data_IF_795541797489
#
_entry.id   IF_795541797489
#
_cell.length_a   1.000
_cell.length_b   1.000
_cell.length_c   1.000
_cell.angle_alpha   90.00
_cell.angle_beta   90.00
_cell.angle_gamma   90.00
#
_symmetry.space_group_name_H-M   'P 1'
#
loop_
_entity.id
_entity.type
_entity.pdbx_description
1 polymer ?
#
# COMPACT_ATOMS: atom_id res chain seq x y z
N UNK A 1 56.46 -43.73 -5.08
CA UNK A 1 55.54 -43.26 -5.81
C UNK A 1 53.94 -43.16 -5.05
N UNK A 2 53.74 -43.87 -4.63
CA UNK A 2 52.67 -44.15 -4.16
C UNK A 2 52.01 -43.16 -3.45
N UNK A 3 52.60 -42.42 -2.44
CA UNK A 3 52.56 -41.60 -1.21
C UNK A 3 51.97 -40.61 -1.83
N UNK A 4 53.27 -39.83 -2.70
CA UNK A 4 52.67 -38.58 -3.33
C UNK A 4 51.36 -38.09 -4.53
N UNK A 5 51.47 -39.78 -4.64
CA UNK A 5 50.26 -39.52 -6.12
C UNK A 5 48.56 -39.56 -4.91
N UNK A 6 48.67 -40.21 -3.84
CA UNK A 6 48.03 -40.28 -2.73
C UNK A 6 47.55 -38.79 -1.94
N UNK A 7 48.62 -38.32 -2.09
CA UNK A 7 48.70 -36.66 -1.15
C UNK A 7 47.90 -35.95 -2.27
N UNK A 8 48.55 -35.88 -3.50
CA UNK A 8 47.94 -35.39 -4.74
C UNK A 8 46.02 -35.63 -4.62
N UNK A 9 45.90 -36.74 -5.27
CA UNK A 9 44.19 -37.45 -4.77
C UNK A 9 43.60 -36.73 -3.79
N UNK A 10 44.27 -36.69 -2.94
CA UNK A 10 43.46 -36.41 -1.36
C UNK A 10 43.20 -34.85 -1.06
N UNK A 11 44.39 -34.00 -1.66
CA UNK A 11 44.74 -33.04 -2.03
C UNK A 11 43.12 -32.18 -3.40
N UNK A 12 43.16 -32.96 -4.33
CA UNK A 12 42.43 -32.24 -5.17
C UNK A 12 41.26 -32.91 -4.93
N UNK A 13 40.82 -33.93 -3.98
CA UNK A 13 39.47 -34.02 -3.55
C UNK A 13 38.77 -33.32 -2.36
N UNK A 14 39.85 -32.36 -2.14
CA UNK A 14 39.19 -31.59 -0.63
C UNK A 14 38.83 -30.29 -1.18
N UNK A 15 39.74 -30.22 -2.48
CA UNK A 15 39.64 -28.61 -3.25
C UNK A 15 38.19 -28.76 -3.97
N UNK A 16 38.02 -30.00 -4.04
CA UNK A 16 36.83 -29.80 -4.91
C UNK A 16 35.36 -29.95 -3.78
N UNK A 17 35.99 -30.70 -2.68
CA UNK A 17 34.89 -30.38 -1.41
C UNK A 17 34.78 -29.05 -1.09
N UNK A 18 35.62 -27.83 -0.99
CA UNK A 18 35.70 -26.74 0.04
C UNK A 18 34.99 -26.17 -1.87
N UNK A 19 34.60 -25.94 -2.70
CA UNK A 19 33.82 -25.50 -3.58
C UNK A 19 32.65 -25.87 -3.91
N UNK A 20 32.30 -27.31 -3.11
CA UNK A 20 31.03 -27.30 -3.45
C UNK A 20 30.42 -27.18 -2.13
N UNK A 21 30.80 -27.21 -1.11
CA UNK A 21 30.12 -26.80 0.36
C UNK A 21 30.46 -24.98 -0.26
N UNK A 22 31.12 -24.35 -0.85
CA UNK A 22 31.23 -22.87 -1.22
C UNK A 22 29.52 -22.37 -1.60
N UNK A 23 29.44 -23.11 -2.98
CA UNK A 23 28.18 -22.95 -3.11
C UNK A 23 27.31 -23.46 -2.93
N UNK A 24 27.42 -24.23 -1.94
CA UNK A 24 26.41 -25.30 -1.36
C UNK A 24 25.95 -23.69 -0.27
N UNK A 25 26.96 -23.05 0.23
CA UNK A 25 26.76 -21.95 1.58
C UNK A 25 26.11 -20.92 0.64
N UNK A 26 26.61 -20.32 -0.44
CA UNK A 26 25.78 -19.61 -1.45
C UNK A 26 24.46 -19.89 -1.67
N UNK A 27 23.85 -20.90 -1.78
CA UNK A 27 22.79 -21.66 -2.05
C UNK A 27 21.55 -21.81 -1.13
N UNK A 28 22.64 -21.57 0.37
CA UNK A 28 22.35 -21.61 1.61
C UNK A 28 21.55 -21.04 2.03
N UNK A 29 19.83 -20.50 1.34
CA UNK A 29 18.87 -19.34 2.01
C UNK A 29 19.08 -20.25 3.49
N UNK A 30 18.83 -19.84 4.88
CA UNK A 30 18.96 -20.55 5.88
C UNK A 30 16.77 -20.46 5.81
N UNK A 31 16.53 -21.58 5.85
CA UNK A 31 15.16 -21.69 5.97
C UNK A 31 14.79 -21.46 7.16
N UNK A 32 14.78 -20.31 8.13
CA UNK A 32 15.05 -19.86 9.42
C UNK A 32 13.39 -20.50 10.19
N UNK A 33 12.79 -21.09 9.35
CA UNK A 33 11.33 -21.65 9.71
C UNK A 33 11.03 -22.87 9.15
N UNK A 34 11.67 -24.19 8.83
CA UNK A 34 11.30 -25.44 8.54
C UNK A 34 11.75 -26.49 9.90
N UNK A 35 12.42 -26.42 10.80
CA UNK A 35 12.84 -26.80 12.01
C UNK A 35 12.42 -26.74 13.56
N UNK A 36 11.11 -26.39 13.17
CA UNK A 36 10.66 -26.33 14.57
C UNK A 36 8.93 -27.31 14.78
N UNK A 37 9.50 -28.83 14.01
CA UNK A 37 8.74 -29.39 14.41
C UNK A 37 9.15 -30.45 15.04
N UNK A 38 9.01 -30.43 16.65
CA UNK A 38 9.51 -31.60 17.35
C UNK A 38 9.76 -30.57 18.66
N UNK A 39 9.53 -29.60 19.81
CA UNK A 39 9.21 -29.32 20.86
C UNK A 39 8.53 -28.92 21.38
N UNK A 40 8.37 -29.48 22.88
CA UNK A 40 6.70 -28.94 23.52
C UNK A 40 6.76 -28.00 24.10
N UNK A 41 7.41 -26.36 23.38
CA UNK A 41 7.61 -25.13 23.45
C UNK A 41 7.29 -24.50 22.25
N UNK A 42 5.92 -24.55 21.27
CA UNK A 42 5.73 -23.90 20.31
C UNK A 42 5.45 -22.45 21.17
N UNK A 43 6.45 -21.72 20.77
CA UNK A 43 6.50 -20.21 20.89
C UNK A 43 5.19 -19.79 20.48
N UNK A 44 4.17 -18.85 21.00
CA UNK A 44 2.83 -18.79 19.92
C UNK A 44 3.59 -17.52 19.32
N UNK A 45 3.75 -17.47 17.65
CA UNK A 45 4.50 -16.53 16.77
C UNK A 45 3.32 -16.02 16.17
N UNK A 46 1.76 -16.28 16.37
CA UNK A 46 0.80 -15.57 15.51
C UNK A 46 -0.12 -14.89 16.01
N UNK A 47 -0.19 -13.99 14.86
CA UNK A 47 -0.97 -12.53 15.38
C UNK A 47 -2.76 -12.59 15.22
N UNK A 48 -3.22 -13.89 15.38
CA UNK A 48 -4.17 -14.20 14.68
C UNK A 48 -5.04 -13.30 13.66
N UNK A 49 -4.23 -12.93 12.46
CA UNK A 49 -4.79 -12.25 11.51
C UNK A 49 -5.13 -13.32 10.46
N UNK A 50 -4.70 -12.71 9.18
CA UNK A 50 -5.09 -13.31 7.90
C UNK A 50 -3.57 -13.46 7.22
N UNK A 51 -3.62 -14.47 5.87
CA UNK A 51 -2.49 -14.30 4.77
C UNK A 51 -3.25 -13.29 3.79
N UNK A 52 -2.45 -12.44 3.24
CA UNK A 52 -2.66 -12.15 1.95
C UNK A 52 -1.35 -12.67 0.83
N UNK A 53 -2.01 -12.08 -0.33
CA UNK A 53 -1.54 -12.26 -1.64
C UNK A 53 -1.00 -11.33 -2.38
N UNK A 54 -0.57 -11.00 -3.29
CA UNK A 54 0.28 -9.37 -3.60
C UNK A 54 -0.61 -8.70 -4.24
N UNK A 55 -1.61 -9.56 -4.74
CA UNK A 55 -3.18 -9.08 -6.10
C UNK A 55 -4.06 -8.37 -4.87
N UNK A 56 -4.12 -9.09 -3.51
CA UNK A 56 -4.88 -8.59 -2.59
C UNK A 56 -4.09 -7.07 -1.80
N UNK A 57 -3.04 -6.65 -1.91
CA UNK A 57 -2.49 -5.49 -0.97
C UNK A 57 -2.04 -4.80 -2.52
N UNK A 58 -1.47 -5.04 -3.10
CA UNK A 58 -1.06 -3.93 -4.52
C UNK A 58 -2.87 -3.71 -5.09
N UNK A 59 -3.77 -2.70 -4.81
CA UNK A 59 -4.77 -2.44 -5.37
C UNK A 59 -4.72 -0.53 -5.57
N UNK A 60 -5.33 -0.58 -6.71
CA UNK A 60 -5.61 0.86 -7.08
C UNK A 60 -6.40 1.72 -5.91
N UNK A 61 -6.04 2.99 -6.04
CA UNK A 61 -6.71 3.66 -5.11
C UNK A 61 -7.85 5.03 -6.00
N UNK A 62 -7.69 4.95 -7.03
CA UNK A 62 -8.45 6.01 -7.81
C UNK A 62 -8.74 4.91 -9.36
N UNK A 63 -10.05 5.20 -10.08
CA UNK A 63 -10.19 4.98 -11.19
C UNK A 63 -10.85 6.02 -12.10
N UNK A 64 -10.77 6.61 -13.04
CA UNK A 64 -11.36 7.75 -14.01
C UNK A 64 -11.57 7.40 -14.89
N UNK A 65 -12.89 7.61 -15.45
CA UNK A 65 -13.63 7.68 -16.78
C UNK A 65 -13.54 8.87 -17.71
N UNK A 66 -12.54 8.99 -18.37
CA UNK A 66 -12.89 9.93 -19.23
C UNK A 66 -13.42 10.08 -20.71
N UNK A 67 -14.64 10.95 -20.61
CA UNK A 67 -14.69 10.99 -22.13
C UNK A 67 -14.07 12.37 -22.95
N UNK A 68 -15.05 12.51 -24.08
CA UNK A 68 -14.62 13.96 -24.70
C UNK A 68 -15.34 15.09 -23.95
N UNK A 69 -16.31 14.74 -23.17
CA UNK A 69 -17.25 16.19 -22.67
C UNK A 69 -17.13 15.80 -21.05
N UNK A 70 -16.47 14.99 -20.43
CA UNK A 70 -16.27 14.98 -18.70
C UNK A 70 -15.34 13.81 -18.15
N UNK A 71 -14.97 14.37 -17.02
CA UNK A 71 -14.47 12.99 -16.72
C UNK A 71 -15.53 12.82 -14.89
N UNK A 72 -15.19 11.26 -15.01
CA UNK A 72 -16.17 10.49 -14.33
C UNK A 72 -15.32 9.59 -13.41
N UNK A 73 -15.67 9.75 -11.77
CA UNK A 73 -15.17 8.99 -10.95
C UNK A 73 -16.16 7.63 -10.71
N UNK A 74 -15.93 6.71 -9.88
CA UNK A 74 -17.21 6.26 -9.39
C UNK A 74 -17.68 6.21 -7.87
N UNK A 75 -19.23 6.34 -8.12
CA UNK A 75 -20.21 6.92 -7.32
C UNK A 75 -20.18 5.50 -6.14
N UNK A 76 -20.19 4.23 -5.85
CA UNK A 76 -19.01 3.86 -4.88
C UNK A 76 -17.96 3.27 -4.59
N UNK A 77 -17.09 4.08 -3.86
CA UNK A 77 -15.57 3.57 -3.71
C UNK A 77 -15.43 2.14 -3.51
N UNK A 78 -16.37 1.06 -3.24
CA UNK A 78 -16.32 -0.28 -2.84
C UNK A 78 -16.59 -1.06 -4.17
N UNK A 79 -16.85 -0.03 -5.36
CA UNK A 79 -16.88 -0.99 -6.81
C UNK A 79 -15.97 -1.25 -7.67
N UNK A 80 -14.38 -0.26 -6.59
CA UNK A 80 -13.26 0.15 -7.65
C UNK A 80 -12.69 -1.25 -7.41
N UNK A 81 -12.86 -2.46 -6.30
CA UNK A 81 -12.52 -3.77 -6.06
C UNK A 81 -12.80 -4.36 -7.30
N UNK A 82 -14.46 -4.39 -7.25
CA UNK A 82 -15.02 -5.36 -8.09
C UNK A 82 -14.27 -4.74 -9.53
N UNK A 83 -14.31 -3.48 -10.12
CA UNK A 83 -13.87 -3.64 -11.45
C UNK A 83 -12.10 -3.94 -11.46
N UNK A 84 -11.08 -3.84 -10.02
CA UNK A 84 -9.98 -4.22 -10.30
C UNK A 84 -9.38 -5.85 -10.32
N UNK A 85 -10.65 -6.21 -9.54
CA UNK A 85 -10.74 -7.89 -9.45
C UNK A 85 -11.28 -9.03 -10.91
N UNK A 86 -11.33 -7.88 -11.77
CA UNK A 86 -12.29 -8.52 -13.38
C UNK A 86 -11.12 -8.33 -13.80
N UNK A 87 -10.83 -6.73 -13.87
CA UNK A 87 -9.32 -6.45 -14.89
C UNK A 87 -8.74 -7.52 -14.82
N UNK A 88 -8.32 -7.74 -13.43
CA UNK A 88 -7.07 -8.86 -12.81
C UNK A 88 -7.51 -10.39 -13.81
N UNK A 89 -8.58 -10.65 -14.35
CA UNK A 89 -8.72 -11.58 -15.39
C UNK A 89 -8.37 -11.91 -16.39
N UNK A 90 -8.91 -10.57 -16.75
CA UNK A 90 -8.05 -10.46 -18.38
C UNK A 90 -6.71 -11.06 -18.48
N UNK A 91 -6.61 -11.43 -20.37
CA UNK A 91 -4.92 -11.71 -20.59
C UNK A 91 -4.88 -10.73 -21.23
N UNK A 92 -3.86 -10.09 -20.61
CA UNK A 92 -3.03 -9.02 -21.56
C UNK A 92 -2.21 -9.94 -23.08
N UNK A 93 -2.69 -9.20 -24.07
CA UNK A 93 -1.52 -9.78 -25.25
C UNK A 93 -0.77 -8.49 -25.76
N UNK A 94 0.42 -8.76 -27.02
CA UNK A 94 1.08 -7.47 -27.39
C UNK A 94 1.69 -6.50 -27.04
N UNK A 95 2.69 -7.01 -25.73
CA UNK A 95 3.27 -6.05 -25.15
C UNK A 95 4.38 -5.87 -26.09
N UNK A 96 4.66 -3.95 -25.83
CA UNK A 96 5.36 -3.55 -26.96
C UNK A 96 6.09 -1.95 -25.97
N UNK A 97 7.30 -1.72 -25.44
CA UNK A 97 7.72 -0.68 -25.19
C UNK A 97 8.26 0.23 -25.73
N UNK A 98 7.57 1.71 -25.48
CA UNK A 98 7.60 2.48 -25.80
C UNK A 98 7.99 3.40 -25.29
N UNK A 99 8.84 4.88 -25.45
CA UNK A 99 9.30 6.21 -24.78
C UNK A 99 8.56 7.24 -25.51
N UNK A 100 7.45 7.45 -24.79
CA UNK A 100 6.27 8.43 -25.61
C UNK A 100 6.45 9.70 -24.08
N UNK A 101 6.83 10.86 -24.76
CA UNK A 101 6.95 12.19 -23.90
C UNK A 101 5.74 12.20 -24.09
N UNK A 102 4.46 12.48 -22.94
CA UNK A 102 3.45 14.00 -23.96
C UNK A 102 2.48 13.86 -24.56
N UNK A 103 2.08 12.49 -24.51
CA UNK A 103 0.89 12.39 -25.90
C UNK A 103 -0.08 12.02 -24.29
N UNK A 104 -1.17 12.87 -24.89
CA UNK A 104 -2.92 13.09 -24.66
C UNK A 104 -3.21 11.49 -25.44
N UNK A 105 -3.68 10.55 -24.25
CA UNK A 105 -4.34 9.59 -24.66
C UNK A 105 -5.66 9.95 -25.02
N UNK A 106 -5.90 8.79 -26.42
CA UNK A 106 -7.42 9.32 -26.77
C UNK A 106 -8.64 8.63 -26.23
N UNK A 107 -9.44 9.91 -26.01
CA UNK A 107 -10.91 9.14 -25.31
C UNK A 107 -11.74 8.61 -26.56
N UNK A 108 -12.61 7.43 -25.75
CA UNK A 108 -13.29 6.76 -24.23
C UNK A 108 -11.97 6.48 -24.06
N UNK A 109 -11.37 6.62 -22.35
CA UNK A 109 -10.37 6.01 -21.71
C UNK A 109 -11.00 5.62 -20.08
N UNK A 110 -10.70 4.67 -19.44
CA UNK A 110 -10.78 4.22 -18.37
C UNK A 110 -9.25 4.43 -17.74
N UNK A 111 -8.83 5.36 -16.81
CA UNK A 111 -7.76 5.24 -16.02
C UNK A 111 -7.81 4.60 -14.77
N UNK A 112 -6.59 3.66 -14.32
CA UNK A 112 -6.60 3.18 -12.86
C UNK A 112 -5.32 4.03 -12.69
N UNK A 113 -5.42 4.74 -11.49
CA UNK A 113 -4.23 5.26 -10.59
C UNK A 113 -3.58 3.83 -9.19
N UNK A 114 -2.82 3.99 -9.06
CA UNK A 114 -1.96 3.47 -7.81
C UNK A 114 -1.67 4.49 -7.12
N UNK A 115 -1.37 4.09 -5.46
CA UNK A 115 -1.02 5.12 -4.43
C UNK A 115 0.77 5.42 -4.24
N UNK A 116 1.44 4.79 -5.30
CA UNK A 116 3.04 4.54 -5.21
C UNK A 116 3.37 3.86 -6.65
N UNK A 117 4.83 3.90 -6.94
CA UNK A 117 4.79 3.36 -8.43
C UNK A 117 5.54 1.80 -8.23
N UNK A 118 5.14 1.15 -9.02
CA UNK A 118 5.00 -0.70 -9.56
C UNK A 118 5.92 -1.27 -10.14
N UNK A 119 7.03 -1.77 -9.79
CA UNK A 119 7.66 -2.53 -10.83
C UNK A 119 6.83 -3.27 -12.18
N UNK A 120 7.06 -3.33 -13.08
CA UNK A 120 6.94 -3.55 -13.99
C UNK A 120 6.67 -4.97 -14.06
N UNK A 121 7.46 -6.11 -13.29
CA UNK A 121 7.60 -7.32 -12.92
C UNK A 121 6.32 -7.71 -12.23
N UNK A 122 5.86 -6.78 -11.04
CA UNK A 122 4.34 -7.30 -10.46
C UNK A 122 3.95 -7.54 -11.44
N UNK A 123 3.37 -6.73 -12.87
CA UNK A 123 2.32 -7.55 -13.35
C UNK A 123 2.09 -8.99 -14.04
N UNK A 124 3.24 -9.61 -13.78
CA UNK A 124 3.49 -11.49 -13.92
C UNK A 124 2.84 -11.81 -12.82
N UNK A 125 2.42 -11.23 -12.01
CA UNK A 125 1.67 -11.83 -10.62
C UNK A 125 0.23 -11.06 -10.56
N UNK A 126 0.05 -10.04 -11.28
CA UNK A 126 -1.04 -9.48 -10.88
C UNK A 126 -2.46 -9.67 -12.50
N UNK A 127 -1.98 -10.13 -13.27
CA UNK A 127 -2.34 -10.24 -14.75
C UNK A 127 -1.65 -11.67 -15.41
N UNK A 128 -2.72 -12.23 -16.09
CA UNK A 128 -2.62 -13.59 -16.86
C UNK A 128 -1.95 -12.52 -17.90
N UNK A 129 -0.32 -12.98 -18.39
CA UNK A 129 0.31 -12.77 -19.75
C UNK A 129 0.20 -13.88 -20.68
N UNK A 130 -0.01 -13.29 -21.70
CA UNK A 130 0.20 -14.46 -22.81
C UNK A 130 1.56 -15.07 -23.30
N UNK A 131 2.92 -14.47 -22.84
CA UNK A 131 4.10 -15.52 -22.79
C UNK A 131 4.80 -14.98 -21.81
N UNK A 132 6.19 -15.66 -20.84
CA UNK A 132 6.97 -15.08 -20.08
C UNK A 132 7.61 -13.99 -20.74
N UNK A 133 6.78 -12.79 -20.20
CA UNK A 133 7.94 -11.55 -20.59
C UNK A 133 8.64 -11.14 -19.88
N UNK A 134 10.07 -10.85 -20.12
CA UNK A 134 11.22 -10.10 -19.85
C UNK A 134 10.82 -8.48 -19.32
N UNK A 135 10.35 -8.13 -18.62
CA UNK A 135 10.31 -6.90 -18.17
C UNK A 135 11.55 -5.78 -18.06
N UNK A 136 11.57 -4.49 -18.30
CA UNK A 136 12.89 -4.10 -18.60
C UNK A 136 12.29 -3.50 -16.97
N UNK A 137 13.65 -2.88 -16.36
CA UNK A 137 13.45 -2.22 -15.43
C UNK A 137 12.81 -1.16 -14.89
N UNK A 138 11.28 -0.99 -15.41
CA UNK A 138 10.84 0.22 -15.44
C UNK A 138 9.59 0.15 -14.20
N UNK A 139 8.76 1.57 -14.06
CA UNK A 139 7.93 1.26 -13.34
C UNK A 139 7.01 2.07 -13.74
N UNK A 140 5.39 1.87 -13.34
CA UNK A 140 4.37 2.47 -13.37
C UNK A 140 3.08 2.68 -12.09
N UNK A 141 2.35 3.88 -12.19
CA UNK A 141 1.51 4.12 -11.19
C UNK A 141 0.35 3.93 -11.28
N UNK A 142 0.00 3.88 -12.98
CA UNK A 142 -1.06 4.14 -13.84
C UNK A 142 -1.36 3.32 -15.14
N UNK A 143 -2.50 2.56 -14.67
CA UNK A 143 -2.80 1.87 -15.90
C UNK A 143 -3.95 2.39 -16.65
N UNK A 144 -4.28 2.69 -18.19
CA UNK A 144 -5.33 3.30 -19.03
C UNK A 144 -5.39 2.35 -20.24
N UNK A 145 -6.60 1.59 -20.10
CA UNK A 145 -7.42 1.36 -20.62
C UNK A 145 -8.51 2.15 -21.90
N UNK A 146 -8.04 2.08 -23.27
CA UNK A 146 -8.22 2.99 -24.31
C UNK A 146 -9.35 2.43 -24.94
N UNK A 147 -10.45 2.30 -25.45
CA UNK A 147 -11.36 1.45 -26.19
C UNK A 147 -11.64 1.91 -27.60
N UNK A 148 -11.37 0.74 -28.03
CA UNK A 148 -10.93 0.61 -29.62
C UNK A 148 -12.51 0.36 -30.20
N UNK A 149 -13.64 0.97 -30.48
CA UNK A 149 -14.84 0.68 -31.31
C UNK A 149 -15.16 0.05 -31.95
N UNK A 150 -14.22 -0.14 -33.33
CA UNK A 150 -13.85 -0.69 -34.62
C UNK A 150 -13.48 -2.38 -34.71
N UNK A 151 -12.73 -2.63 -33.14
CA UNK A 151 -12.00 -3.77 -32.99
C UNK A 151 -12.60 -4.95 -31.89
N UNK A 152 -13.64 -3.96 -31.02
CA UNK A 152 -14.10 -4.31 -29.67
C UNK A 152 -13.14 -4.69 -28.92
N UNK A 153 -12.05 -3.62 -28.93
CA UNK A 153 -9.99 -4.38 -27.95
C UNK A 153 -10.07 -3.21 -27.02
N UNK A 154 -9.02 -3.49 -26.32
CA UNK A 154 -8.85 -2.75 -25.50
C UNK A 154 -6.99 -2.25 -25.86
N UNK A 155 -6.53 -0.82 -25.96
CA UNK A 155 -5.56 -0.65 -25.84
C UNK A 155 -4.87 -0.44 -24.29
N UNK A 156 -3.86 -0.77 -23.86
CA UNK A 156 -3.88 -0.87 -22.17
C UNK A 156 -2.20 -0.27 -22.62
N UNK A 157 -2.04 0.71 -21.60
CA UNK A 157 -1.04 1.66 -21.66
C UNK A 157 -0.75 1.67 -20.15
N UNK A 158 0.41 0.45 -19.67
CA UNK A 158 0.83 1.66 -18.28
C UNK A 158 2.07 1.99 -18.26
N UNK A 159 1.74 3.46 -17.54
CA UNK A 159 2.50 4.68 -17.35
C UNK A 159 2.81 5.33 -16.00
N UNK A 160 4.09 5.85 -15.95
CA UNK A 160 4.58 6.26 -14.67
C UNK A 160 4.47 8.09 -14.91
N UNK A 161 3.73 8.30 -13.34
CA UNK A 161 4.06 9.89 -12.77
C UNK A 161 5.00 10.74 -13.11
N UNK A 162 6.14 9.85 -12.63
CA UNK A 162 7.48 10.25 -12.65
C UNK A 162 8.21 10.38 -14.09
N UNK A 163 8.11 9.20 -14.79
CA UNK A 163 9.10 9.15 -15.96
C UNK A 163 8.33 9.05 -17.58
N UNK A 164 9.00 9.22 -18.63
CA UNK A 164 8.16 9.39 -19.70
C UNK A 164 8.11 7.88 -20.67
N UNK A 165 8.84 6.76 -20.02
CA UNK A 165 8.55 5.59 -20.36
C UNK A 165 7.04 4.88 -20.35
N UNK A 166 6.43 4.22 -21.20
CA UNK A 166 5.07 3.42 -21.08
C UNK A 166 5.73 1.84 -21.73
N UNK A 167 4.53 1.41 -21.15
CA UNK A 167 4.82 0.03 -21.79
C UNK A 167 2.80 -0.32 -22.40
N UNK A 168 3.35 -0.64 -23.56
CA UNK A 168 1.86 -0.66 -24.38
C UNK A 168 1.57 -1.96 -24.31
N UNK A 169 0.03 -2.31 -24.08
CA UNK A 169 -0.26 -3.65 -24.61
C UNK A 169 -1.88 -4.13 -25.02
N UNK A 170 -2.41 -5.05 -25.56
CA UNK A 170 -3.47 -4.82 -26.40
C UNK A 170 -4.28 -6.33 -25.15
N UNK A 171 -5.39 -6.28 -25.06
CA UNK A 171 -6.08 -7.17 -24.85
C UNK A 171 -7.18 -7.14 -25.97
N UNK A 172 -7.53 -8.45 -26.63
CA UNK A 172 -8.42 -8.73 -27.46
C UNK A 172 -9.09 -9.63 -27.07
N UNK A 173 -10.46 -8.68 -26.14
CA UNK A 173 -11.52 -9.25 -25.49
C UNK A 173 -12.77 -8.20 -26.00
N UNK A 174 -13.62 -9.27 -26.33
CA UNK A 174 -14.63 -8.38 -26.32
C UNK A 174 -16.01 -8.14 -24.91
N UNK A 175 -15.70 -9.30 -24.31
CA UNK A 175 -16.47 -8.95 -22.96
C UNK A 175 -15.75 -8.14 -22.36
N UNK A 176 -14.25 -8.10 -21.92
CA UNK A 176 -13.10 -7.02 -21.37
C UNK A 176 -13.68 -5.74 -21.41
N UNK A 177 -14.38 -5.36 -23.27
CA UNK A 177 -14.13 -4.18 -24.25
C UNK A 177 -15.98 -3.82 -23.37
N UNK A 178 -16.50 -5.16 -23.30
CA UNK A 178 -17.99 -4.09 -23.07
C UNK A 178 -18.26 -4.27 -21.61
N UNK A 179 -16.98 -4.87 -20.75
CA UNK A 179 -16.98 -4.56 -19.20
C UNK A 179 -16.59 -3.09 -19.24
N UNK A 180 -16.01 -2.93 -19.70
CA UNK A 180 -15.52 -1.03 -19.22
C UNK A 180 -16.43 -0.03 -20.27
N UNK A 181 -17.11 -0.62 -21.11
CA UNK A 181 -18.26 0.10 -21.73
C UNK A 181 -19.13 0.73 -21.21
N UNK A 182 -19.48 -0.41 -20.56
CA UNK A 182 -21.27 -0.68 -19.46
C UNK A 182 -20.82 0.81 -18.59
N UNK A 183 -19.70 1.46 -18.34
CA UNK A 183 -20.15 2.59 -17.40
C UNK A 183 -20.07 4.03 -17.90
N UNK A 184 -19.66 3.80 -19.44
CA UNK A 184 -19.77 4.82 -19.92
C UNK A 184 -21.12 4.92 -21.15
N UNK A 185 -21.95 3.73 -20.90
CA UNK A 185 -23.53 3.70 -21.34
C UNK A 185 -24.56 4.49 -19.97
N UNK A 186 -23.87 3.95 -19.07
CA UNK A 186 -25.03 4.49 -17.32
C UNK A 186 -23.97 4.91 -16.33
N UNK A 187 -24.13 5.70 -16.82
CA UNK A 187 -23.53 7.33 -15.69
C UNK A 187 -24.15 7.22 -14.59
N UNK A 188 -25.21 6.39 -14.33
CA UNK A 188 -25.67 6.37 -12.88
C UNK A 188 -24.77 5.49 -11.62
N UNK A 189 -23.89 5.06 -12.64
CA UNK A 189 -22.72 4.64 -11.43
C UNK A 189 -21.34 5.08 -10.83
N UNK A 190 -21.48 6.60 -11.75
CA UNK A 190 -20.47 7.36 -12.10
C UNK A 190 -21.00 8.82 -11.23
N UNK A 191 -19.97 9.55 -10.63
CA UNK A 191 -19.80 10.64 -10.16
C UNK A 191 -19.09 11.92 -11.19
N UNK A 192 -19.45 13.09 -11.07
CA UNK A 192 -19.08 13.95 -11.97
C UNK A 192 -17.88 14.36 -11.28
N UNK A 193 -16.31 14.91 -12.01
CA UNK A 193 -15.24 14.92 -11.24
C UNK A 193 -14.32 16.33 -11.94
N UNK A 194 -13.86 16.84 -11.22
CA UNK A 194 -13.00 17.65 -11.51
C UNK A 194 -12.23 17.78 -11.62
N UNK A 195 -11.28 18.31 -12.39
CA UNK A 195 -9.66 18.47 -12.11
C UNK A 195 -8.44 19.71 -12.30
N UNK A 196 -7.75 20.06 -11.18
CA UNK A 196 -7.09 20.83 -11.03
C UNK A 196 -5.74 20.80 -11.26
N UNK A 197 -4.96 21.44 -11.30
CA UNK A 197 -3.30 21.22 -11.82
C UNK A 197 -2.95 22.45 -11.35
N UNK A 198 -2.32 22.50 -10.13
CA UNK A 198 -1.36 23.31 -9.65
C UNK A 198 0.12 23.78 -9.71
N UNK A 199 0.64 24.64 -10.13
CA UNK A 199 1.65 25.04 -10.81
C UNK A 199 2.29 24.15 -11.98
N UNK A 200 1.66 23.48 -12.88
CA UNK A 200 1.96 22.85 -13.72
C UNK A 200 2.54 21.56 -13.34
N UNK A 201 2.18 20.68 -12.19
CA UNK A 201 2.14 19.43 -11.57
C UNK A 201 0.80 18.37 -12.68
N UNK A 202 1.32 17.31 -11.57
CA UNK A 202 0.43 16.29 -12.55
C UNK A 202 -1.40 16.91 -11.90
N UNK A 203 -2.34 16.36 -12.65
CA UNK A 203 -4.21 16.73 -12.35
C UNK A 203 -4.09 16.59 -10.74
N UNK A 204 -5.07 16.59 -9.87
CA UNK A 204 -5.98 16.46 -8.42
C UNK A 204 -7.13 16.06 -9.25
N UNK A 205 -7.26 15.31 -8.58
CA UNK A 205 -9.13 14.69 -9.16
C UNK A 205 -10.13 14.25 -7.96
N UNK A 206 -10.66 15.63 -8.07
CA UNK A 206 -11.97 15.65 -6.91
C UNK A 206 -13.23 15.65 -7.36
N UNK A 207 -14.10 15.44 -6.62
CA UNK A 207 -15.49 15.12 -6.56
C UNK A 207 -16.21 16.25 -6.77
N UNK A 208 -16.78 16.98 -7.83
CA UNK A 208 -17.46 18.14 -8.27
C UNK A 208 -18.76 18.12 -7.23
N UNK A 209 -19.30 17.65 -6.73
CA UNK A 209 -20.02 17.54 -6.03
C UNK A 209 -19.44 17.07 -4.00
N UNK A 210 -20.58 17.42 -3.20
CA UNK A 210 -20.05 16.96 -2.03
C UNK A 210 -20.67 15.17 -1.88
N UNK A 211 -20.12 14.88 -1.08
CA UNK A 211 -20.56 13.29 -0.71
C UNK A 211 -20.60 13.00 0.81
N UNK A 212 -21.69 12.21 0.88
CA UNK A 212 -21.62 11.71 1.86
C UNK A 212 -21.44 9.98 2.37
N UNK A 213 -20.26 10.20 3.55
CA UNK A 213 -20.02 9.03 3.93
C UNK A 213 -20.00 8.59 4.98
N UNK A 214 -20.99 6.86 5.33
CA UNK A 214 -20.80 6.55 7.14
C UNK A 214 -19.95 7.25 7.64
N UNK A 215 -20.06 7.59 9.04
CA UNK A 215 -19.46 7.17 10.19
C UNK A 215 -19.63 5.70 10.66
N UNK A 216 -17.81 5.17 10.72
CA UNK A 216 -17.91 4.07 11.32
C UNK A 216 -17.77 4.10 13.17
N UNK A 217 -18.12 2.96 13.94
CA UNK A 217 -17.75 2.69 14.92
C UNK A 217 -17.14 1.30 15.24
N UNK A 218 -16.15 0.73 15.55
CA UNK A 218 -15.78 -0.31 15.78
C UNK A 218 -15.38 -0.65 17.56
N UNK A 219 -15.85 -2.20 17.95
CA UNK A 219 -14.78 -2.32 19.20
C UNK A 219 -13.68 -2.81 18.23
N UNK A 220 -12.45 -2.87 19.30
CA UNK A 220 -10.95 -2.69 18.99
C UNK A 220 -10.57 -4.16 20.05
N UNK A 221 -9.82 -5.19 19.54
CA UNK A 221 -9.07 -5.78 20.21
C UNK A 221 -7.69 -5.99 20.02
N UNK A 222 -6.89 -5.50 21.61
CA UNK A 222 -5.56 -5.70 21.22
C UNK A 222 -4.95 -6.63 21.24
N UNK A 223 -3.93 -6.54 20.19
CA UNK A 223 -2.91 -7.85 20.22
C UNK A 223 -1.73 -7.93 21.51
N UNK A 224 -1.45 -9.37 21.49
CA UNK A 224 -0.50 -9.39 22.25
C UNK A 224 1.24 -9.57 21.55
N UNK A 225 1.75 -8.70 22.45
CA UNK A 225 3.07 -8.05 21.93
C UNK A 225 3.70 -9.54 22.05
N UNK A 226 3.63 -11.05 22.57
CA UNK A 226 4.26 -12.10 23.35
C UNK A 226 4.94 -12.50 21.69
N UNK A 227 4.04 -12.60 21.03
CA UNK A 227 4.32 -13.09 19.18
C UNK A 227 5.63 -12.27 18.88
N UNK A 228 4.76 -11.06 19.05
CA UNK A 228 5.99 -10.40 18.13
C UNK A 228 7.57 -10.36 18.94
N UNK A 229 8.02 -10.89 19.89
CA UNK A 229 9.04 -10.89 20.83
C UNK A 229 9.25 -12.15 20.43
N UNK A 230 8.79 -13.03 19.83
CA UNK A 230 9.06 -14.49 19.24
C UNK A 230 9.66 -14.67 18.26
N UNK A 231 9.26 -13.62 17.25
CA UNK A 231 9.43 -13.28 15.87
C UNK A 231 10.90 -12.37 15.74
N UNK A 232 10.42 -11.29 16.34
CA UNK A 232 11.64 -10.49 15.96
C UNK A 232 13.04 -10.69 16.82
N UNK A 233 13.16 -11.38 18.18
CA UNK A 233 14.39 -11.48 18.74
C UNK A 233 14.64 -13.35 18.51
N UNK A 234 16.11 -13.74 18.11
CA UNK A 234 16.75 -14.38 17.84
C UNK A 234 16.13 -15.68 19.22
N UNK A 235 16.20 -15.64 20.36
CA UNK A 235 16.73 -16.20 21.50
C UNK A 235 15.25 -15.14 22.43
N UNK A 236 14.10 -15.46 22.46
CA UNK A 236 12.97 -14.72 23.51
C UNK A 236 13.66 -14.89 25.19
N UNK A 237 14.27 -15.80 25.33
CA UNK A 237 14.42 -16.01 26.62
C UNK A 237 15.59 -15.15 27.36
N UNK A 238 15.97 -14.34 26.45
CA UNK A 238 17.44 -13.41 26.79
C UNK A 238 16.52 -12.12 27.04
N UNK A 239 15.41 -11.75 26.36
CA UNK A 239 14.93 -10.56 26.81
C UNK A 239 14.50 -9.62 27.72
N UNK A 240 15.24 -9.14 28.32
CA UNK A 240 14.64 -7.93 29.27
C UNK A 240 13.55 -6.98 28.97
N UNK A 241 12.69 -6.95 29.91
CA UNK A 241 11.84 -6.02 30.05
C UNK A 241 11.51 -4.96 30.61
N UNK A 242 11.58 -3.47 30.28
CA UNK A 242 11.38 -2.18 31.09
C UNK A 242 9.90 -1.70 30.47
N UNK A 243 9.72 -0.59 31.81
CA UNK A 243 8.58 -0.16 31.67
C UNK A 243 9.18 1.43 32.12
N UNK A 244 8.98 2.38 31.09
CA UNK A 244 9.00 4.22 31.19
C UNK A 244 8.40 4.79 31.97
N UNK A 245 8.44 5.95 32.83
CA UNK A 245 7.38 7.04 33.84
C UNK A 245 5.96 7.04 32.51
N UNK A 246 6.21 7.09 31.85
CA UNK A 246 5.16 7.24 30.42
C UNK A 246 4.32 5.98 30.20
N UNK A 247 4.53 4.64 30.89
CA UNK A 247 3.88 3.49 30.35
C UNK A 247 4.31 2.58 29.16
N UNK A 248 5.22 3.09 28.58
CA UNK A 248 6.10 2.54 27.58
C UNK A 248 6.27 1.00 27.76
N UNK A 249 6.26 0.32 27.10
CA UNK A 249 7.26 -1.08 27.38
C UNK A 249 8.15 -1.73 26.75
N UNK A 250 9.43 -1.46 27.02
CA UNK A 250 11.11 -2.13 26.11
C UNK A 250 11.16 -3.25 26.06
N UNK A 251 11.61 -3.79 24.99
CA UNK A 251 11.69 -5.26 25.14
C UNK A 251 13.24 -5.57 24.31
N UNK A 252 14.46 -6.06 25.35
CA UNK A 252 15.61 -5.41 24.56
C UNK A 252 16.46 -7.10 25.21
N UNK A 253 17.47 -7.38 23.86
CA UNK A 253 18.06 -8.81 24.02
C UNK A 253 19.89 -8.12 24.36
N UNK A 254 19.43 -6.95 23.98
CA UNK A 254 21.36 -5.61 24.00
C UNK A 254 21.87 -5.24 22.94
N UNK A 255 20.81 -5.74 21.85
CA UNK A 255 21.12 -5.72 20.12
C UNK A 255 20.04 -5.03 19.63
N UNK A 256 18.82 -5.59 20.19
CA UNK A 256 17.52 -5.22 19.57
C UNK A 256 16.75 -4.57 20.05
N UNK A 257 15.84 -3.78 19.57
CA UNK A 257 14.61 -3.10 20.46
C UNK A 257 13.07 -3.39 19.88
N UNK A 258 12.58 -3.76 20.95
CA UNK A 258 10.98 -3.32 20.79
C UNK A 258 10.20 -2.55 21.81
N UNK A 259 9.75 -1.61 21.67
CA UNK A 259 8.92 -0.50 21.95
C UNK A 259 7.32 -0.81 21.63
N UNK A 260 6.42 -0.68 22.51
CA UNK A 260 5.57 -0.90 22.57
C UNK A 260 4.50 0.43 23.24
N UNK A 261 4.00 1.05 22.43
CA UNK A 261 2.97 2.45 23.34
C UNK A 261 1.53 2.83 22.53
N UNK A 262 0.88 3.21 23.13
CA UNK A 262 -0.32 3.30 23.23
C UNK A 262 -1.14 2.08 21.95
N UNK A 263 -0.66 0.90 22.42
CA UNK A 263 -1.22 0.00 20.89
C UNK A 263 -0.38 0.08 19.98
N UNK A 264 0.61 0.86 19.87
CA UNK A 264 1.69 0.29 18.40
C UNK A 264 2.92 -0.09 18.99
N UNK A 265 3.35 -0.68 18.12
CA UNK A 265 4.76 -1.20 17.99
C UNK A 265 5.83 -0.97 17.28
N UNK A 266 6.88 0.15 17.68
CA UNK A 266 7.77 0.09 17.10
C UNK A 266 9.51 -0.72 17.54
N UNK A 267 9.97 -1.64 16.29
CA UNK A 267 10.87 -2.76 16.50
C UNK A 267 12.14 -1.82 15.85
N UNK A 268 13.35 -2.07 16.09
CA UNK A 268 14.49 -2.17 14.88
C UNK A 268 15.59 -3.07 15.58
N UNK A 269 16.24 -3.20 14.81
CA UNK A 269 17.83 -4.14 14.35
C UNK A 269 18.89 -3.01 14.05
N UNK A 270 19.97 -2.28 14.81
CA UNK A 270 20.56 -1.17 14.91
C UNK A 270 21.77 -2.14 14.18
N UNK A 271 21.85 -3.44 13.93
CA UNK A 271 23.26 -4.25 13.23
C UNK A 271 23.00 -4.59 11.83
N UNK A 272 22.14 -4.46 11.54
CA UNK A 272 21.94 -4.39 10.08
C UNK A 272 22.62 -3.39 9.58
N UNK A 273 23.62 -3.66 8.49
CA UNK A 273 24.36 -2.98 7.66
C UNK A 273 23.46 -2.47 6.48
N UNK A 274 24.15 -0.94 5.92
CA UNK A 274 23.56 -0.57 4.85
C UNK A 274 23.73 -1.08 3.81
N UNK A 275 23.30 -1.95 3.00
CA UNK A 275 23.34 -2.29 1.66
C UNK A 275 22.47 -1.73 0.71
N UNK A 276 22.58 -0.91 -0.18
CA UNK A 276 21.95 0.13 -1.18
C UNK A 276 21.15 -0.42 -2.03
N UNK A 277 21.44 -2.23 -2.35
CA UNK A 277 20.52 -2.72 -3.50
C UNK A 277 19.55 -3.55 -3.31
N UNK A 278 18.49 -3.74 -2.76
CA UNK A 278 17.05 -4.01 -2.23
C UNK A 278 16.15 -3.39 -3.76
N UNK A 279 16.20 -4.40 -4.34
CA UNK A 279 15.36 -4.74 -5.78
C UNK A 279 13.94 -4.46 -4.91
N UNK A 280 12.94 -3.25 -5.54
CA UNK A 280 11.26 -3.34 -5.03
C UNK A 280 10.84 -4.68 -5.36
N UNK A 281 10.94 -5.14 -6.17
CA UNK A 281 9.88 -6.41 -6.66
C UNK A 281 10.29 -7.32 -5.43
N UNK A 282 11.64 -7.77 -4.78
CA UNK A 282 12.14 -8.56 -3.49
C UNK A 282 11.57 -7.57 -2.41
N UNK A 283 11.49 -6.55 -2.56
CA UNK A 283 10.84 -5.71 -0.77
C UNK A 283 9.67 -6.40 -0.70
N UNK A 284 8.61 -5.68 -1.88
CA UNK A 284 7.57 -6.63 -1.77
C UNK A 284 7.23 -7.39 -1.06
N UNK A 285 7.34 -8.62 -1.94
CA UNK A 285 7.31 -9.87 -1.82
C UNK A 285 8.10 -10.30 -0.45
N UNK A 286 8.96 -10.03 0.44
CA UNK A 286 9.81 -10.20 1.58
C UNK A 286 8.46 -10.12 2.41
N UNK A 287 8.08 -8.61 2.24
CA UNK A 287 7.88 -7.96 3.31
C UNK A 287 6.16 -8.60 3.35
N UNK A 288 5.60 -8.87 2.14
CA UNK A 288 4.22 -9.76 2.98
C UNK A 288 4.11 -11.01 2.90
N UNK A 289 5.97 -11.62 2.48
CA UNK A 289 6.12 -12.86 3.51
C UNK A 289 6.41 -12.98 4.87
N UNK A 290 7.08 -11.65 5.12
CA UNK A 290 7.13 -11.51 6.57
C UNK A 290 6.14 -11.59 7.38
N UNK A 291 5.07 -10.65 6.72
CA UNK A 291 3.75 -10.02 7.35
C UNK A 291 3.12 -11.47 7.57
N UNK A 292 2.88 -12.41 6.35
CA UNK A 292 2.27 -13.82 6.17
C UNK A 292 2.69 -14.65 7.30
N UNK A 293 4.01 -15.02 7.44
CA UNK A 293 4.45 -15.67 8.04
C UNK A 293 3.86 -16.15 9.74
N UNK A 294 3.37 -14.74 10.17
CA UNK A 294 2.94 -14.67 11.74
C UNK A 294 1.63 -14.18 11.70
N UNK A 295 1.10 -14.12 10.30
CA UNK A 295 -1.03 -13.96 10.37
C UNK A 295 -0.77 -12.75 10.55
N UNK A 296 -0.02 -11.23 10.06
CA UNK A 296 0.04 -10.20 10.72
C UNK A 296 -1.20 -8.90 9.97
N UNK A 297 -2.03 -9.48 9.30
CA UNK A 297 -2.51 -8.85 8.20
C UNK A 297 -3.49 -9.41 9.35
N UNK A 298 -4.00 -8.18 10.57
CA UNK A 298 -4.80 -8.12 10.98
C UNK A 298 -5.98 -7.04 11.16
N UNK A 299 -5.87 -6.40 10.08
CA UNK A 299 -6.95 -5.61 9.55
C UNK A 299 -6.62 -5.53 8.02
N UNK A 300 -7.79 -4.59 7.25
CA UNK A 300 -7.54 -4.17 6.08
C UNK A 300 -6.13 -3.87 5.58
N UNK A 301 -5.35 -4.05 5.08
CA UNK A 301 -3.96 -3.06 4.58
C UNK A 301 -3.56 -2.87 2.86
N UNK A 302 -3.21 -2.18 2.62
CA UNK A 302 -2.74 -1.80 1.56
C UNK A 302 -1.67 -1.51 1.22
N UNK A 303 -0.97 -1.76 0.40
CA UNK A 303 0.62 -0.69 -0.30
C UNK A 303 0.12 0.64 -0.59
N UNK A 304 0.84 1.28 0.22
CA UNK A 304 0.98 2.83 0.10
C UNK A 304 1.84 3.58 -0.48
N UNK A 305 3.02 2.75 -0.16
CA UNK A 305 4.22 4.03 -0.37
C UNK A 305 5.49 3.09 -0.59
N UNK A 306 6.22 3.27 -1.37
CA UNK A 306 7.75 2.71 -1.25
C UNK A 306 8.65 3.11 -1.20
N UNK A 307 10.02 3.54 -0.78
CA UNK A 307 11.27 4.16 -0.96
C UNK A 307 12.49 3.46 -0.84
N UNK A 308 12.95 3.67 -2.16
CA UNK A 308 14.24 2.57 -2.52
C UNK A 308 15.41 3.61 -1.66
N UNK A 309 15.64 4.34 -1.61
CA UNK A 309 16.39 5.41 -0.69
C UNK A 309 16.74 4.83 0.49
N UNK A 310 15.67 4.60 1.09
CA UNK A 310 15.70 4.19 2.98
C UNK A 310 15.15 2.99 2.74
N UNK A 311 14.98 2.35 1.68
CA UNK A 311 13.95 0.73 1.42
C UNK A 311 13.10 0.05 2.27
N UNK A 312 12.46 1.29 2.76
CA UNK A 312 11.01 1.18 3.50
C UNK A 312 10.08 0.89 2.28
N UNK A 313 8.94 0.06 3.00
CA UNK A 313 7.29 -0.04 1.93
C UNK A 313 6.36 0.12 3.53
N UNK A 314 5.50 0.38 3.05
CA UNK A 314 3.77 1.23 4.07
C UNK A 314 2.99 0.34 3.44
N UNK A 315 2.18 -0.14 4.32
CA UNK A 315 0.87 -0.71 4.19
C UNK A 315 0.05 0.34 5.19
N UNK A 316 -1.03 0.93 4.01
CA UNK A 316 -1.86 1.50 5.01
C UNK A 316 -3.20 1.09 5.37
N UNK A 317 -3.68 0.55 6.77
CA UNK A 317 -5.09 0.45 7.14
C UNK A 317 -6.07 0.95 6.40
N UNK A 318 -7.38 0.22 6.07
CA UNK A 318 -8.31 0.58 5.03
C UNK A 318 -9.67 0.02 5.74
N UNK A 319 -10.74 1.48 5.62
CA UNK A 319 -11.64 0.78 6.13
C UNK A 319 -12.68 1.58 4.27
N UNK A 320 -13.63 0.40 4.00
CA UNK A 320 -14.65 0.66 2.90
C UNK A 320 -13.67 1.27 1.58
N UNK A 321 -12.50 0.71 1.79
CA UNK A 321 -11.66 1.21 0.19
C UNK A 321 -10.60 2.54 0.59
N UNK A 322 -11.39 3.08 1.71
CA UNK A 322 -10.71 4.83 2.00
C UNK A 322 -9.39 4.54 2.68
N UNK A 323 -8.80 5.20 3.13
CA UNK A 323 -7.33 5.34 4.25
C UNK A 323 -7.74 5.75 5.40
N UNK A 324 -7.42 5.24 6.39
CA UNK A 324 -7.40 5.33 7.64
C UNK A 324 -6.53 6.08 8.18
N UNK A 325 -6.47 7.08 8.89
CA UNK A 325 -5.76 8.40 9.36
C UNK A 325 -5.32 8.25 11.07
N UNK A 326 -4.56 8.10 12.09
CA UNK A 326 -4.42 8.71 12.86
C UNK A 326 -3.38 9.60 12.90
N UNK A 327 -3.55 10.35 13.80
CA UNK A 327 -2.75 11.26 14.28
C UNK A 327 -1.26 10.98 14.82
N UNK A 328 -1.50 9.84 15.45
CA UNK A 328 0.63 9.35 15.32
C UNK A 328 0.76 8.36 14.12
N UNK A 329 0.05 7.75 13.20
CA UNK A 329 0.37 7.24 12.52
C UNK A 329 0.09 5.60 12.99
N UNK A 330 -0.81 5.76 13.91
CA UNK A 330 -1.37 3.74 14.22
C UNK A 330 -1.77 3.25 13.30
N UNK A 331 -2.10 3.72 11.71
CA UNK A 331 -2.70 2.66 10.86
C UNK A 331 -1.85 2.43 9.79
N UNK A 332 -0.49 2.37 10.57
CA UNK A 332 0.65 2.20 9.01
C UNK A 332 1.34 0.66 9.73
N UNK A 333 1.82 -0.67 8.37
CA UNK A 333 2.44 -1.08 9.06
C UNK A 333 3.73 -1.11 7.95
N UNK A 334 5.09 -0.34 8.51
CA UNK A 334 6.05 -0.37 8.12
C UNK A 334 7.41 -1.06 7.99
N UNK A 335 7.86 -1.05 7.20
CA UNK A 335 8.90 -2.59 6.93
C UNK A 335 9.94 -1.49 6.41
N UNK A 336 10.93 -1.65 7.06
CA UNK A 336 12.40 -1.05 6.37
C UNK A 336 13.50 -2.69 6.50
N UNK A 337 14.40 -2.71 5.13
CA UNK A 337 15.07 -3.73 4.55
C UNK A 337 16.55 -3.21 4.92
N UNK A 338 17.45 -3.66 5.68
CA UNK A 338 18.75 -3.48 5.57
C UNK A 338 19.55 -4.78 5.13
N UNK A 339 20.31 -4.81 4.29
CA UNK A 339 21.31 -6.55 4.11
C UNK A 339 20.14 -7.42 4.09
N UNK A 340 18.69 -7.52 3.27
CA UNK A 340 18.13 -8.65 3.46
C UNK A 340 17.70 -9.10 4.81
N UNK A 341 17.89 -8.07 6.12
CA UNK A 341 17.15 -8.20 7.31
C UNK A 341 15.82 -7.01 7.64
N UNK A 342 15.27 -7.50 8.19
CA UNK A 342 14.48 -6.54 8.98
C UNK A 342 15.60 -5.35 9.81
N UNK A 343 15.28 -4.30 9.68
CA UNK A 343 15.73 -3.26 10.26
C UNK A 343 15.10 -2.77 11.29
N UNK A 344 13.61 -2.11 10.56
CA UNK A 344 12.67 -1.42 11.17
C UNK A 344 11.47 -2.03 10.78
N UNK A 345 10.25 -2.32 11.87
CA UNK A 345 9.45 -3.18 11.88
C UNK A 345 8.14 -2.33 12.76
N UNK A 346 7.30 -1.63 12.39
CA UNK A 346 6.23 -0.37 12.89
C UNK A 346 4.93 -0.86 12.59
N UNK A 347 4.07 -1.02 13.81
CA UNK A 347 2.93 -1.78 13.29
C UNK A 347 1.70 -1.25 14.36
N UNK A 348 0.34 -1.39 13.82
CA UNK A 348 -0.73 -1.29 15.37
C UNK A 348 -0.49 -2.64 15.73
N UNK A 349 -0.49 -2.86 17.18
CA UNK A 349 -1.24 -3.79 18.00
C UNK A 349 -2.73 -4.16 18.41
N UNK A 350 -3.48 -3.71 17.01
CA UNK A 350 -4.75 -3.74 17.70
C UNK A 350 -5.72 -4.41 16.27
N UNK A 351 -6.66 -4.34 16.33
CA UNK A 351 -7.70 -5.12 15.32
C UNK A 351 -9.10 -4.24 15.78
N UNK A 352 -9.62 -3.97 14.37
CA UNK A 352 -10.84 -3.82 14.29
C UNK A 352 -11.53 -4.92 14.29
N UNK A 353 -12.72 -5.20 15.10
CA UNK A 353 -13.54 -6.50 15.61
C UNK A 353 -14.79 -6.07 15.33
N UNK A 354 -15.86 -5.88 15.78
CA UNK A 354 -17.38 -5.37 15.31
C UNK A 354 -17.31 -4.03 15.16
N UNK A 355 -17.97 -3.95 14.11
CA UNK A 355 -18.36 -2.86 13.19
C UNK A 355 -19.63 -2.48 14.09
N UNK A 356 -19.69 -1.41 14.65
CA UNK A 356 -21.41 -1.47 15.68
C UNK A 356 -22.41 -1.17 14.01
N UNK A 357 -23.60 -1.41 13.99
CA UNK A 357 -24.08 -0.52 13.34
C UNK A 357 -24.52 1.04 13.91
N UNK A 358 -23.93 1.58 13.09
CA UNK A 358 -24.44 2.91 14.06
C UNK A 358 -24.99 3.66 12.74
N UNK A 359 -26.32 4.16 13.65
CA UNK A 359 -27.57 4.67 13.33
C UNK A 359 -28.25 5.31 12.06
N UNK A 360 -26.89 4.93 10.93
CA UNK A 360 -27.07 5.72 9.28
C UNK A 360 -26.56 7.26 9.73
N UNK A 361 -25.73 7.56 10.58
CA UNK A 361 -24.65 8.44 10.55
C UNK A 361 -23.99 8.58 9.85
N UNK A 362 -23.88 9.85 9.18
CA UNK A 362 -23.00 10.38 7.83
C UNK A 362 -22.65 11.53 7.72
N UNK A 363 -21.11 11.85 7.19
CA UNK A 363 -20.57 12.81 7.20
C UNK A 363 -21.13 13.59 5.80
N UNK A 364 -21.13 14.71 5.55
CA UNK A 364 -20.78 15.35 4.34
C UNK A 364 -20.12 16.51 4.24
N UNK A 365 -19.25 15.66 3.43
CA UNK A 365 -18.17 16.10 2.64
C UNK A 365 -18.21 17.16 2.30
N UNK A 366 -17.20 18.10 2.10
CA UNK A 366 -17.41 19.22 0.77
C UNK A 366 -16.97 19.18 -0.30
N UNK A 367 -17.51 19.44 -1.51
CA UNK A 367 -17.32 19.62 -3.30
C UNK A 367 -15.34 19.44 -3.20
N UNK A 368 -15.02 19.13 -4.00
CA UNK A 368 -14.17 19.56 -4.51
C UNK A 368 -13.58 20.82 -5.55
N UNK A 369 -14.74 21.42 -5.13
CA UNK A 369 -14.59 23.09 -5.44
C UNK A 369 -14.18 24.12 -4.66
N UNK A 370 -15.17 23.51 -3.40
CA UNK A 370 -14.67 23.93 -1.85
C UNK A 370 -13.34 23.86 -1.84
N UNK A 371 -12.49 22.63 -1.82
CA UNK A 371 -11.47 22.09 -1.71
C UNK A 371 -10.66 22.78 -2.50
N UNK A 372 -10.71 23.29 -3.33
CA UNK A 372 -10.08 24.06 -4.96
C UNK A 372 -9.90 25.76 -4.03
N UNK A 373 -10.90 26.27 -3.56
CA UNK A 373 -11.10 27.68 -3.37
C UNK A 373 -10.80 27.48 -2.33
N UNK A 374 -10.58 26.73 -0.89
CA UNK A 374 -9.85 26.91 0.48
C UNK A 374 -8.32 26.38 0.24
N UNK A 375 -7.46 26.10 -0.81
CA UNK A 375 -6.39 25.92 -0.90
C UNK A 375 -6.15 27.15 -1.43
N UNK A 376 -6.40 28.00 -2.46
CA UNK A 376 -6.54 29.30 -3.37
C UNK A 376 -6.51 30.21 -1.94
N UNK A 377 -7.64 29.89 -1.04
CA UNK A 377 -7.23 31.21 -0.37
C UNK A 377 -6.66 31.00 0.81
N UNK A 378 -5.80 30.20 1.12
CA UNK A 378 -4.61 29.64 2.24
C UNK A 378 -3.23 29.28 1.79
N UNK A 379 -2.93 29.90 1.30
CA UNK A 379 -1.59 29.91 0.16
C UNK A 379 -0.74 30.17 0.96
N UNK A 380 -0.95 31.18 2.52
CA UNK A 380 -0.22 31.58 3.40
C UNK A 380 0.60 30.44 4.18
N UNK A 381 -0.48 29.59 4.05
CA UNK A 381 -0.35 27.79 5.08
C UNK A 381 0.28 26.92 4.20
N UNK A 382 -0.20 26.62 2.56
CA UNK A 382 -0.13 25.43 1.98
C UNK A 382 0.78 25.67 0.69
N UNK A 383 2.06 26.01 0.88
CA UNK A 383 2.57 26.34 -0.42
C UNK A 383 2.50 25.50 -1.71
N UNK A 384 1.73 25.61 -2.60
CA UNK A 384 0.83 25.10 -3.71
C UNK A 384 2.39 23.77 -4.48
N UNK A 385 3.24 24.29 -4.48
CA UNK A 385 4.84 23.24 -4.93
C UNK A 385 4.93 21.95 -3.91
N UNK A 386 4.47 22.07 -2.69
CA UNK A 386 4.62 21.09 -1.77
C UNK A 386 3.42 20.03 -1.53
N UNK A 387 2.23 20.18 -2.05
CA UNK A 387 0.81 19.62 -2.34
C UNK A 387 1.27 18.34 -3.32
N UNK A 388 0.85 17.46 -2.47
CA UNK A 388 1.23 15.94 -3.38
C UNK A 388 0.33 14.61 -4.15
N UNK A 389 -0.72 15.30 -2.79
CA UNK A 389 -1.85 14.56 -3.36
C UNK A 389 -2.85 15.03 -2.19
N UNK A 390 -4.31 14.71 -2.85
CA UNK A 390 -5.56 15.03 -2.37
C UNK A 390 -6.60 13.57 -2.05
N UNK A 391 -7.07 13.55 -0.72
CA UNK A 391 -8.19 12.58 -0.77
C UNK A 391 -8.78 12.27 0.48
N UNK A 392 -9.53 11.82 0.30
CA UNK A 392 -10.88 11.70 1.19
C UNK A 392 -10.02 10.30 2.20
N UNK A 393 -10.71 10.35 3.29
CA UNK A 393 -9.68 8.99 4.29
C UNK A 393 -10.59 9.28 5.38
N UNK A 394 -10.63 7.87 6.54
CA UNK A 394 -11.11 7.82 7.67
C UNK A 394 -10.03 8.63 8.63
N UNK A 395 -10.45 9.94 9.95
CA UNK A 395 -9.62 9.76 10.65
C UNK A 395 -9.82 9.01 12.21
N UNK A 396 -9.19 8.13 12.57
CA UNK A 396 -9.43 7.09 13.83
C UNK A 396 -9.45 7.78 15.06
N UNK A 397 -9.92 7.89 15.60
CA UNK A 397 -10.49 8.42 17.04
C UNK A 397 -10.88 7.26 18.24
N UNK A 398 -10.30 7.55 19.07
CA UNK A 398 -10.76 6.67 20.48
C UNK A 398 -11.98 7.74 21.19
N UNK A 399 -12.82 6.96 21.25
CA UNK A 399 -14.18 7.28 21.78
C UNK A 399 -13.66 7.67 23.64
N UNK A 400 -13.80 8.72 23.90
CA UNK A 400 -13.72 9.41 25.09
C UNK A 400 -14.10 8.51 26.43
N UNK A 401 -13.80 8.29 27.42
CA UNK A 401 -13.85 7.51 28.44
C UNK A 401 -13.56 5.75 27.70
N UNK A 402 -13.79 5.37 26.78
CA UNK A 402 -14.17 3.96 26.69
C UNK A 402 -12.81 3.35 25.68
N UNK A 403 -11.75 3.28 25.91
CA UNK A 403 -10.64 2.58 25.19
C UNK A 403 -10.71 1.70 24.25
N UNK A 404 -11.72 0.38 24.49
CA UNK A 404 -11.82 -0.36 23.07
C UNK A 404 -12.92 -0.21 22.11
N UNK A 405 -12.91 0.89 21.74
CA UNK A 405 -14.24 1.87 20.73
C UNK A 405 -13.24 2.64 20.25
N UNK A 406 -13.75 2.88 18.69
CA UNK A 406 -13.20 3.91 17.77
C UNK A 406 -13.71 3.90 17.09
N UNK A 407 -14.00 5.16 16.76
CA UNK A 407 -14.88 6.25 15.84
C UNK A 407 -14.14 6.28 14.65
N UNK A 408 -14.63 6.23 13.37
CA UNK A 408 -13.42 6.51 11.91
C UNK A 408 -14.80 7.15 11.53
N UNK A 409 -14.31 8.45 10.88
CA UNK A 409 -14.84 10.03 10.47
C UNK A 409 -14.38 10.34 9.43
N UNK A 410 -15.04 10.52 8.24
CA UNK A 410 -14.91 10.40 7.18
C UNK A 410 -14.37 11.81 7.14
N UNK A 411 -13.12 12.64 6.05
CA UNK A 411 -12.09 13.68 6.30
C UNK A 411 -11.32 13.67 4.55
N UNK A 412 -11.32 15.17 4.95
CA UNK A 412 -10.40 15.61 3.71
C UNK A 412 -9.09 15.81 4.41
N UNK A 413 -8.11 14.70 3.46
CA UNK A 413 -7.06 14.64 3.48
C UNK A 413 -6.11 15.37 2.45
N UNK A 414 -4.86 16.01 2.54
CA UNK A 414 -3.65 16.41 2.08
C UNK A 414 -2.43 16.34 2.20
N UNK A 415 -1.80 15.63 1.16
CA UNK A 415 0.09 15.21 1.64
C UNK A 415 0.08 15.92 1.72
N UNK A 416 1.23 17.02 2.07
CA UNK A 416 2.15 17.82 1.95
C UNK A 416 3.39 17.81 2.18
N UNK A 417 4.17 18.06 2.01
CA UNK A 417 5.39 18.22 2.02
C UNK A 417 5.44 16.52 2.40
N UNK A 418 5.30 15.48 1.86
CA UNK A 418 5.67 14.12 2.22
C UNK A 418 4.19 13.78 3.45
N UNK A 419 3.85 14.53 3.53
CA UNK A 419 3.29 14.10 5.35
C UNK A 419 1.56 14.06 5.03
N UNK A 420 0.77 13.13 5.06
CA UNK A 420 -1.07 13.10 5.57
C UNK A 420 -1.41 14.01 6.33
N UNK A 421 -2.42 15.20 6.35
CA UNK A 421 -2.10 15.83 7.80
C UNK A 421 -4.35 16.42 7.14
N UNK A 422 -5.11 16.65 8.21
CA UNK A 422 -6.61 16.84 7.75
C UNK A 422 -6.20 18.20 6.85
N UNK A 423 -7.01 18.42 6.26
CA UNK A 423 -7.28 19.72 4.94
C UNK A 423 -8.22 20.94 5.86
N UNK A 424 -9.31 20.40 7.04
CA UNK A 424 -9.75 21.40 7.49
C UNK A 424 -9.75 21.31 8.90
N UNK A 425 -9.26 21.97 9.62
CA UNK A 425 -9.52 22.21 11.28
C UNK A 425 -10.74 22.11 11.60
N UNK A 426 -11.28 21.33 12.62
CA UNK A 426 -12.50 21.32 13.11
C UNK A 426 -13.24 22.33 13.43
N UNK A 427 -12.57 23.45 13.68
CA UNK A 427 -12.71 25.02 13.92
C UNK A 427 -13.44 25.66 12.84
N UNK A 428 -12.67 25.37 11.79
CA UNK A 428 -13.45 26.25 10.25
C UNK A 428 -14.91 25.22 9.72
N UNK A 429 -15.37 24.03 9.69
CA UNK A 429 -16.32 23.72 9.84
C UNK A 429 -17.30 23.80 10.27
N UNK A 430 -17.48 24.92 11.50
CA UNK A 430 -18.43 25.23 12.30
C UNK A 430 -18.79 26.53 12.00
N UNK A 431 -18.18 27.49 11.13
CA UNK A 431 -18.49 28.93 10.86
C UNK A 431 -19.66 29.03 9.50
N UNK A 432 -18.74 27.76 8.49
CA UNK A 432 -19.61 28.00 7.30
C UNK A 432 -21.42 27.58 7.13
N UNK A 433 -21.51 26.71 8.30
CA UNK A 433 -23.40 26.80 8.52
C UNK A 433 -23.96 27.68 8.93
N UNK A 434 -23.47 28.70 10.01
CA UNK A 434 -24.17 29.75 10.48
C UNK A 434 -24.18 30.86 9.66
N UNK A 435 -23.88 31.32 8.58
CA UNK A 435 -23.54 32.60 8.04
C UNK A 435 -24.56 32.57 6.62
N UNK A 436 -25.41 31.08 6.54
CA UNK A 436 -26.65 31.37 5.26
C UNK A 436 -27.92 31.61 6.19
N UNK A 437 -27.91 32.22 7.33
CA UNK A 437 -29.28 32.32 7.92
C UNK A 437 -29.68 33.01 8.74
N UNK A 438 -29.34 34.64 8.35
CA UNK A 438 -30.20 35.75 8.37
C UNK A 438 -30.05 36.45 6.97
N UNK A 439 -30.97 36.91 6.27
CA UNK A 439 -31.82 38.00 5.72
C UNK A 439 -33.26 37.65 4.97
#
# INVERSE_FOLDING_TARGET
>A
VNVERMKTIVLTFLVALSLVLTVALWNYQPKYYDEIENTDYLYETKLNGQTKKIEELITPYRVLFRESDGLYGLKDHSDLSIIFSEIQKWQIDEVDYYTISGREVKKPNVEIAFPTELPLTVLQTMFTLEEKETFPDWEFDRIIFRLVNQQQALEVIFASSHHDQTLNAKIQNSEAYAYLERYFINKDLLMEMISFTVNGQDPFYLPAAEIELPKRTFTVNKLQTKPMINILFSDPSLVETSITSFGERNYTDGNKQLSVYNDYMYFVNPLTSDDHDVDKQNMIRRSINFVNDHQGWTNEFRLTSMDEVENTIEYQMTVDYYPVFHPSDFSVIEIEWKNQQIHAYNRPLMKLATLFHSDGQKETLSSGYAVMDYLENHQDQYDPFLIEDIQIGYTMKAREGISHIMSLEPEWYIKYNGRWQLLFSHEEQGEETDAVGTN
#
